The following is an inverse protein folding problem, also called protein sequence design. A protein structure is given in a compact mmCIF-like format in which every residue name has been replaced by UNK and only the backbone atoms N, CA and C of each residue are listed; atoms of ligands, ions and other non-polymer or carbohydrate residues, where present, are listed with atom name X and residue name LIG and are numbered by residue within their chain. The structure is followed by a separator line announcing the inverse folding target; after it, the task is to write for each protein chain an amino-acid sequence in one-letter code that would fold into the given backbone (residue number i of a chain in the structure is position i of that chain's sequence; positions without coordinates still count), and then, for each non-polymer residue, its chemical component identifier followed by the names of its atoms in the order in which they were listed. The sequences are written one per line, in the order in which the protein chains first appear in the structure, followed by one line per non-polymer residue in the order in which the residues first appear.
data_IF_536510180073
#
_entry.id   IF_536510180073
#
_cell.length_a   1.000
_cell.length_b   1.000
_cell.length_c   1.000
_cell.angle_alpha   90.00
_cell.angle_beta   90.00
_cell.angle_gamma   90.00
#
_symmetry.space_group_name_H-M   'P 1'
#
loop_
_entity.id
_entity.type
_entity.pdbx_description
1 polymer ?
#
# COMPACT_ATOMS: atom_id res chain seq x y z
N UNK A 1 -31.77 -48.62 -15.13
CA UNK A 1 -30.25 -49.00 -14.17
C UNK A 1 -29.66 -48.16 -13.51
N UNK A 2 -29.30 -48.73 -12.04
CA UNK A 2 -29.37 -47.73 -11.45
C UNK A 2 -27.72 -48.40 -10.59
N UNK A 3 -27.03 -47.32 -10.54
CA UNK A 3 -25.37 -47.78 -9.95
C UNK A 3 -25.02 -46.08 -9.90
N UNK A 4 -24.62 -45.88 -8.76
CA UNK A 4 -23.62 -45.66 -7.52
C UNK A 4 -23.84 -44.62 -6.86
N UNK A 5 -23.99 -44.37 -5.65
CA UNK A 5 -23.53 -43.11 -4.85
C UNK A 5 -22.90 -44.20 -4.10
N UNK A 6 -21.49 -42.67 -4.42
CA UNK A 6 -19.72 -43.19 -3.68
C UNK A 6 -19.42 -41.72 -2.72
N UNK A 7 -19.88 -42.56 -1.22
CA UNK A 7 -19.78 -41.53 -0.23
C UNK A 7 -18.56 -41.87 0.13
N UNK A 8 -17.51 -40.68 0.55
CA UNK A 8 -15.76 -40.80 1.14
C UNK A 8 -16.20 -40.00 2.09
N UNK A 9 -15.89 -40.74 3.58
CA UNK A 9 -15.93 -40.08 4.60
C UNK A 9 -14.04 -40.29 5.16
N UNK A 10 -13.44 -39.05 5.21
CA UNK A 10 -11.83 -39.35 5.93
C UNK A 10 -11.39 -37.84 6.39
N UNK A 11 -12.01 -37.83 7.43
CA UNK A 11 -11.47 -36.51 8.40
C UNK A 11 -10.28 -37.53 9.26
N UNK A 12 -9.08 -37.06 9.51
CA UNK A 12 -8.14 -37.41 10.09
C UNK A 12 -8.21 -36.60 11.71
N UNK A 13 -7.91 -37.13 12.28
CA UNK A 13 -7.95 -36.21 13.69
C UNK A 13 -6.24 -35.47 14.21
N UNK A 14 -6.13 -34.26 13.97
CA UNK A 14 -5.02 -34.04 14.36
C UNK A 14 -5.18 -33.97 15.22
N UNK A 15 -3.52 -34.25 15.88
CA UNK A 15 -3.14 -34.62 17.37
C UNK A 15 -2.76 -33.59 18.07
N UNK A 16 -3.03 -33.46 19.34
CA UNK A 16 -2.81 -32.17 20.23
C UNK A 16 -1.12 -32.51 20.47
N UNK A 17 -0.65 -31.27 21.18
CA UNK A 17 0.73 -30.81 22.19
C UNK A 17 2.07 -31.16 21.73
N UNK A 18 2.32 -30.42 20.84
CA UNK A 18 4.32 -29.76 20.92
C UNK A 18 4.23 -28.50 21.40
N UNK A 19 4.67 -28.40 22.39
CA UNK A 19 4.93 -26.73 22.08
C UNK A 19 6.81 -26.48 22.10
N UNK A 20 6.97 -26.06 20.77
CA UNK A 20 7.98 -25.82 20.70
C UNK A 20 8.99 -24.61 21.25
N UNK A 21 10.53 -24.68 21.88
CA UNK A 21 10.88 -24.44 22.75
C UNK A 21 12.26 -23.23 22.37
N UNK A 22 11.73 -22.27 22.87
CA UNK A 22 12.87 -20.93 22.44
C UNK A 22 14.23 -21.26 22.02
N UNK A 23 14.83 -20.82 20.99
CA UNK A 23 16.08 -20.72 20.88
C UNK A 23 17.12 -19.86 21.63
N UNK A 24 17.85 -20.27 22.69
CA UNK A 24 18.88 -20.01 23.22
C UNK A 24 19.96 -19.13 22.46
N UNK A 25 19.86 -17.71 22.39
CA UNK A 25 20.28 -17.14 21.66
C UNK A 25 21.40 -15.85 22.27
N UNK A 26 22.71 -16.65 23.26
CA UNK A 26 23.81 -16.07 23.81
C UNK A 26 24.90 -15.83 22.82
N UNK A 27 24.76 -15.38 21.80
CA UNK A 27 25.91 -15.24 20.80
C UNK A 27 26.36 -13.38 21.41
N UNK A 28 27.56 -13.45 21.45
CA UNK A 28 28.21 -12.12 21.77
C UNK A 28 28.36 -11.55 20.86
N UNK A 29 28.20 -10.81 20.06
CA UNK A 29 28.43 -10.18 18.81
C UNK A 29 29.80 -8.68 18.76
N UNK A 30 30.89 -9.03 18.26
CA UNK A 30 31.97 -7.66 18.49
C UNK A 30 31.18 -6.80 17.72
N UNK A 31 31.30 -5.34 18.31
CA UNK A 31 31.42 -4.27 17.99
C UNK A 31 32.19 -3.54 17.07
N UNK A 32 32.40 -3.24 15.39
CA UNK A 32 33.73 -2.76 15.33
C UNK A 32 32.93 -2.13 14.02
N UNK A 33 33.20 -0.92 13.95
CA UNK A 33 33.71 0.06 12.94
C UNK A 33 33.35 0.42 11.78
N UNK A 34 31.64 1.18 12.25
CA UNK A 34 31.22 2.18 10.92
C UNK A 34 29.96 2.73 11.62
N UNK A 35 30.00 3.93 12.77
CA UNK A 35 28.43 4.17 12.53
C UNK A 35 28.61 5.65 11.39
N UNK A 36 28.05 5.21 10.19
CA UNK A 36 27.40 5.94 9.60
C UNK A 36 25.92 6.37 10.33
N UNK A 37 26.27 7.85 11.01
CA UNK A 37 25.00 8.13 11.82
C UNK A 37 24.93 9.55 10.46
N UNK A 38 24.23 9.04 9.42
CA UNK A 38 24.08 10.29 8.41
C UNK A 38 22.78 9.81 7.49
N UNK A 39 22.31 10.56 7.69
CA UNK A 39 20.48 10.60 7.19
C UNK A 39 19.43 9.58 6.77
N UNK A 40 18.55 9.65 7.56
CA UNK A 40 16.98 9.24 7.69
C UNK A 40 16.70 8.63 6.02
N UNK A 41 17.02 8.89 5.33
CA UNK A 41 16.67 8.30 3.93
C UNK A 41 16.06 6.82 4.25
N UNK A 42 14.58 6.20 4.15
CA UNK A 42 13.82 5.69 3.75
C UNK A 42 14.68 4.04 3.18
N UNK A 43 15.57 3.34 3.80
CA UNK A 43 16.64 2.41 3.51
C UNK A 43 15.68 1.43 3.11
N UNK A 44 14.65 1.17 2.18
CA UNK A 44 14.56 0.00 1.53
C UNK A 44 15.61 -1.04 1.37
N UNK A 45 15.14 -2.32 1.81
CA UNK A 45 15.53 -3.40 1.88
C UNK A 45 16.08 -3.96 -0.06
N UNK A 46 17.46 -4.34 -0.17
CA UNK A 46 17.73 -4.61 -1.63
C UNK A 46 16.63 -5.75 -1.91
N UNK A 47 16.40 -6.42 -1.10
CA UNK A 47 15.23 -7.50 -1.04
C UNK A 47 14.13 -7.25 -1.33
N UNK A 48 13.21 -5.84 -0.66
CA UNK A 48 12.04 -5.29 -1.17
C UNK A 48 11.80 -4.39 -2.56
N UNK A 49 13.29 -4.22 -2.96
CA UNK A 49 13.52 -3.27 -4.41
C UNK A 49 13.49 -4.25 -4.71
N UNK A 50 13.97 -5.45 -5.02
CA UNK A 50 13.84 -6.44 -5.99
C UNK A 50 12.39 -7.56 -6.11
N UNK A 51 11.66 -7.07 -5.30
CA UNK A 51 10.28 -7.68 -5.16
C UNK A 51 9.82 -6.25 -6.08
N UNK A 52 9.69 -5.07 -5.51
CA UNK A 52 9.40 -4.45 -6.15
C UNK A 52 8.76 -3.80 -7.73
N UNK A 53 10.54 -4.23 -8.15
CA UNK A 53 11.03 -4.30 -9.50
C UNK A 53 10.11 -5.73 -10.53
N UNK A 54 10.01 -6.96 -9.78
CA UNK A 54 9.11 -7.88 -10.10
C UNK A 54 7.56 -7.34 -10.09
N UNK A 55 7.51 -6.62 -9.41
CA UNK A 55 5.73 -6.95 -9.05
C UNK A 55 5.15 -5.45 -10.54
N UNK A 56 6.00 -4.55 -10.70
CA UNK A 56 6.02 -3.43 -11.63
C UNK A 56 6.21 -4.12 -13.09
N UNK A 57 7.46 -4.72 -13.23
CA UNK A 57 7.56 -5.53 -14.52
C UNK A 57 5.93 -6.74 -14.94
N UNK A 58 5.52 -7.49 -13.64
CA UNK A 58 4.14 -7.87 -14.05
C UNK A 58 2.87 -7.23 -13.77
N UNK A 59 2.78 -5.66 -13.63
CA UNK A 59 1.92 -5.16 -13.53
C UNK A 59 2.12 -4.32 -15.08
N UNK A 60 3.04 -4.09 -15.69
CA UNK A 60 3.23 -3.61 -16.99
C UNK A 60 2.98 -4.69 -18.13
N UNK A 61 3.14 -6.19 -17.56
CA UNK A 61 2.55 -7.17 -18.54
C UNK A 61 1.14 -7.36 -18.56
N UNK A 62 0.48 -6.71 -17.21
CA UNK A 62 -0.89 -6.81 -17.11
C UNK A 62 -1.38 -5.99 -18.18
N UNK A 63 -1.21 -4.50 -17.79
CA UNK A 63 -1.45 -3.25 -18.44
C UNK A 63 -1.09 -3.29 -20.10
N UNK A 64 -0.05 -3.95 -20.45
CA UNK A 64 0.52 -3.34 -21.58
C UNK A 64 0.78 -5.12 -22.75
N UNK A 65 0.18 -6.09 -22.06
CA UNK A 65 0.63 -7.03 -22.92
C UNK A 65 1.82 -7.59 -23.48
N UNK A 66 1.39 -8.48 -24.73
CA UNK A 66 3.15 -8.63 -25.20
C UNK A 66 3.48 -7.91 -26.05
N UNK A 67 2.61 -7.17 -27.16
CA UNK A 67 3.43 -6.81 -27.85
C UNK A 67 3.60 -4.76 -27.45
N UNK A 68 3.22 -4.55 -26.38
CA UNK A 68 3.56 -3.07 -25.61
C UNK A 68 2.03 -2.26 -26.02
N UNK A 69 0.97 -2.98 -26.44
CA UNK A 69 0.09 -2.62 -26.70
C UNK A 69 -1.05 -2.35 -25.37
N UNK A 70 -1.59 -1.34 -24.47
CA UNK A 70 -2.41 -0.99 -23.99
C UNK A 70 -3.92 -2.16 -24.05
N UNK A 71 -3.72 -3.01 -22.85
CA UNK A 71 -4.37 -4.25 -23.42
C UNK A 71 -5.84 -3.51 -22.79
N UNK A 72 -7.02 -3.85 -24.11
CA UNK A 72 -8.20 -3.36 -23.88
C UNK A 72 -9.34 -3.20 -23.17
N UNK A 73 -9.08 -4.14 -21.80
CA UNK A 73 -10.11 -4.12 -20.61
C UNK A 73 -9.16 -3.48 -20.01
N UNK A 74 -8.37 -2.50 -19.84
CA UNK A 74 -7.87 -1.79 -19.14
C UNK A 74 -8.39 -0.45 -19.54
N UNK A 75 -8.52 -0.31 -21.04
CA UNK A 75 -8.84 0.96 -21.67
C UNK A 75 -10.66 1.03 -21.80
N UNK A 76 -11.34 -0.26 -21.41
CA UNK A 76 -12.47 -0.29 -21.31
C UNK A 76 -12.85 0.10 -19.66
N UNK A 77 -11.69 -0.50 -19.01
CA UNK A 77 -11.92 -0.29 -17.07
C UNK A 77 -12.40 1.11 -16.94
N UNK A 78 -10.98 1.96 -17.83
CA UNK A 78 -10.84 3.43 -17.86
C UNK A 78 -12.22 4.01 -18.06
N UNK A 79 -12.61 3.77 -19.41
CA UNK A 79 -13.60 4.62 -20.01
C UNK A 79 -14.74 4.35 -19.31
N UNK A 80 -15.43 5.12 -18.13
CA UNK A 80 -16.63 5.12 -17.77
C UNK A 80 -17.59 6.14 -18.33
N UNK A 81 -18.83 6.27 -18.67
CA UNK A 81 -19.54 7.10 -19.35
C UNK A 81 -19.68 8.36 -18.83
N UNK A 82 -20.18 9.64 -18.80
CA UNK A 82 -20.05 10.54 -17.69
C UNK A 82 -21.21 10.62 -17.03
N UNK A 83 -21.78 10.44 -15.56
CA UNK A 83 -22.74 10.52 -14.59
C UNK A 83 -23.39 11.67 -14.73
N UNK A 84 -24.62 11.73 -14.79
CA UNK A 84 -25.32 13.18 -14.20
C UNK A 84 -24.49 13.32 -12.68
N UNK A 85 -23.72 14.59 -12.53
CA UNK A 85 -23.22 14.64 -11.29
C UNK A 85 -24.49 15.53 -10.42
N UNK A 86 -24.21 14.02 -9.18
CA UNK A 86 -24.79 14.02 -7.98
C UNK A 86 -23.96 14.23 -6.85
N UNK A 87 -24.02 15.75 -6.08
CA UNK A 87 -23.26 15.94 -5.32
C UNK A 87 -22.54 15.17 -4.43
N UNK A 88 -23.29 14.14 -3.47
CA UNK A 88 -23.06 13.17 -2.97
C UNK A 88 -22.37 11.50 -3.50
N UNK A 89 -22.46 11.47 -5.11
CA UNK A 89 -21.59 10.45 -5.59
C UNK A 89 -20.48 10.85 -5.99
N UNK A 90 -18.90 10.59 -5.46
CA UNK A 90 -17.46 10.53 -6.06
C UNK A 90 -17.88 10.23 -7.46
N UNK A 91 -16.52 10.97 -7.77
CA UNK A 91 -16.70 11.39 -9.72
C UNK A 91 -16.05 9.41 -10.25
N UNK A 92 -17.36 8.91 -11.22
CA UNK A 92 -17.37 7.94 -11.54
C UNK A 92 -15.82 7.85 -12.02
N UNK A 93 -15.17 8.69 -12.72
CA UNK A 93 -13.64 8.18 -13.52
C UNK A 93 -12.54 7.87 -12.27
N UNK A 94 -12.71 9.18 -11.15
CA UNK A 94 -11.98 8.13 -10.01
C UNK A 94 -12.27 6.90 -9.47
N UNK A 95 -13.41 6.54 -9.58
CA UNK A 95 -13.85 5.55 -8.89
C UNK A 95 -13.41 4.37 -10.08
N UNK A 96 -13.14 4.83 -11.49
CA UNK A 96 -13.18 3.34 -12.65
C UNK A 96 -11.48 3.55 -12.15
N UNK A 97 -10.60 4.76 -12.29
CA UNK A 97 -9.15 4.82 -12.06
C UNK A 97 -8.55 3.76 -11.12
N UNK A 98 -9.45 3.88 -9.82
CA UNK A 98 -9.18 2.81 -8.49
C UNK A 98 -9.26 1.77 -8.81
N UNK A 99 -10.96 1.26 -9.31
CA UNK A 99 -11.08 0.20 -9.69
C UNK A 99 -10.11 -0.59 -10.28
N UNK A 100 -9.40 0.37 -11.54
CA UNK A 100 -8.56 -0.54 -12.72
C UNK A 100 -7.15 -0.86 -11.72
N UNK A 101 -7.16 0.25 -11.18
CA UNK A 101 -5.37 -0.07 -10.33
C UNK A 101 -6.08 -1.43 -9.74
N UNK A 102 -6.97 -1.60 -8.76
CA UNK A 102 -6.95 -2.53 -7.92
C UNK A 102 -7.19 -4.13 -8.67
N UNK A 103 -8.07 -4.22 -9.42
CA UNK A 103 -7.81 -5.42 -9.87
C UNK A 103 -6.40 -5.85 -10.55
N UNK A 104 -5.40 -4.93 -11.23
CA UNK A 104 -4.33 -5.20 -11.30
C UNK A 104 -3.71 -5.21 -9.74
N UNK A 105 -3.42 -5.05 -8.77
CA UNK A 105 -2.66 -4.83 -7.79
C UNK A 105 -3.08 -6.20 -7.33
N UNK A 106 -4.52 -6.65 -6.81
CA UNK A 106 -5.17 -7.78 -6.72
C UNK A 106 -5.11 -8.97 -7.49
N UNK A 107 -4.33 -9.29 -8.44
CA UNK A 107 -4.01 -10.19 -9.57
C UNK A 107 -2.91 -10.87 -9.01
N UNK A 108 -1.93 -9.62 -8.40
CA UNK A 108 -0.36 -9.92 -8.35
C UNK A 108 -0.29 -10.22 -7.03
N UNK A 109 -1.28 -9.69 -5.90
CA UNK A 109 -0.77 -10.29 -4.44
C UNK A 109 -1.67 -11.47 -4.42
N UNK A 110 -2.78 -11.85 -5.14
CA UNK A 110 -3.32 -13.38 -5.35
C UNK A 110 -2.10 -14.36 -6.10
N UNK A 111 -1.71 -13.64 -6.96
CA UNK A 111 -0.61 -15.05 -7.66
C UNK A 111 0.60 -15.57 -7.28
N UNK A 112 1.00 -13.96 -6.18
CA UNK A 112 2.10 -13.76 -5.31
C UNK A 112 2.02 -14.93 -4.34
N UNK A 113 0.64 -14.93 -3.39
CA UNK A 113 0.33 -15.35 -3.01
C UNK A 113 0.52 -17.38 -2.93
N UNK A 114 -0.37 -17.42 -4.60
CA UNK A 114 -0.43 -18.73 -4.92
C UNK A 114 0.85 -19.43 -4.89
N UNK A 115 2.27 -18.57 -4.90
CA UNK A 115 3.73 -19.09 -4.94
C UNK A 115 4.13 -19.02 -4.06
N UNK A 116 3.59 -18.77 -2.64
CA UNK A 116 3.81 -18.92 -1.62
C UNK A 116 4.54 -18.15 -0.63
N UNK A 117 4.79 -16.77 -1.89
CA UNK A 117 5.80 -15.53 -1.61
C UNK A 117 5.02 -14.23 -1.31
N UNK A 118 4.17 -14.35 -0.53
CA UNK A 118 2.80 -13.02 -0.22
C UNK A 118 4.48 -11.26 -0.47
N UNK A 119 3.27 -10.63 -1.07
CA UNK A 119 4.14 -9.46 -1.61
C UNK A 119 4.01 -8.75 -0.47
N UNK A 120 4.96 -7.97 1.04
CA UNK A 120 4.61 -7.13 1.99
C UNK A 120 4.04 -5.85 1.52
N UNK A 121 3.09 -5.67 2.35
CA UNK A 121 2.23 -4.40 2.57
C UNK A 121 2.87 -2.92 1.64
N UNK A 122 3.98 -2.41 1.91
CA UNK A 122 4.42 -1.45 1.55
C UNK A 122 5.18 -1.35 0.19
N UNK A 123 5.27 -2.74 -0.73
CA UNK A 123 5.75 -2.86 -1.50
C UNK A 123 4.35 -2.83 -2.75
N UNK A 124 3.50 -3.16 -2.03
CA UNK A 124 1.87 -3.18 -2.57
C UNK A 124 1.48 -1.57 -2.98
N UNK A 125 1.75 -1.14 -1.50
CA UNK A 125 1.46 0.37 -1.44
C UNK A 125 2.07 1.35 -2.41
N UNK A 126 3.16 1.05 -2.29
CA UNK A 126 4.15 1.82 -3.26
C UNK A 126 4.24 1.50 -5.16
N UNK A 127 3.75 0.18 -5.25
CA UNK A 127 2.99 -0.36 -6.57
C UNK A 127 2.01 -0.07 -7.29
N UNK A 128 1.43 0.37 -5.92
CA UNK A 128 -0.58 0.87 -5.98
C UNK A 128 -0.75 2.40 -6.60
N UNK A 129 0.16 3.24 -6.28
CA UNK A 129 0.60 4.46 -7.15
C UNK A 129 1.21 4.25 -7.72
N UNK A 130 2.36 3.95 -8.30
CA UNK A 130 2.93 4.20 -9.75
C UNK A 130 1.74 3.56 -10.58
N UNK A 131 1.05 1.90 -10.20
CA UNK A 131 0.16 1.64 -11.27
C UNK A 131 -1.04 2.59 -11.56
N UNK A 132 -1.48 3.39 -10.54
CA UNK A 132 -2.28 5.03 -10.86
C UNK A 132 -1.84 5.81 -11.64
N UNK A 133 -0.77 6.39 -11.62
CA UNK A 133 -0.09 7.30 -12.55
C UNK A 133 0.05 6.45 -13.71
N UNK A 134 0.40 5.87 -14.06
CA UNK A 134 0.55 4.92 -15.34
C UNK A 134 -0.72 5.27 -16.21
N UNK A 135 -1.70 4.49 -14.98
CA UNK A 135 -3.11 4.25 -15.78
C UNK A 135 -4.10 5.67 -16.14
N UNK A 136 -3.49 6.63 -15.32
CA UNK A 136 -3.96 8.17 -15.26
C UNK A 136 -3.40 8.96 -16.55
N UNK A 137 -1.92 8.71 -17.14
CA UNK A 137 -1.10 8.23 -18.38
C UNK A 137 -1.96 7.92 -19.39
N UNK A 138 -2.26 7.08 -19.23
CA UNK A 138 -3.10 6.03 -20.55
C UNK A 138 -4.28 6.23 -20.73
N UNK A 139 -4.88 6.90 -19.87
CA UNK A 139 -6.48 7.68 -19.81
C UNK A 139 -6.17 8.35 -20.71
N UNK A 140 -5.32 9.50 -20.37
CA UNK A 140 -4.91 11.08 -21.05
C UNK A 140 -4.58 10.92 -22.10
N UNK A 141 -3.52 9.66 -22.65
CA UNK A 141 -2.68 9.20 -24.04
C UNK A 141 -4.33 8.91 -24.68
N UNK A 142 -4.91 8.46 -24.32
CA UNK A 142 -6.48 7.94 -24.92
C UNK A 142 -7.48 8.96 -25.12
N UNK A 143 -7.05 9.99 -24.89
CA UNK A 143 -8.56 11.03 -24.85
C UNK A 143 -9.73 10.31 -23.58
N UNK A 144 -9.44 9.77 -22.78
CA UNK A 144 -10.92 9.03 -21.77
C UNK A 144 -10.74 10.01 -20.90
N UNK A 145 -10.01 10.63 -20.26
CA UNK A 145 -9.87 11.51 -19.12
C UNK A 145 -8.68 12.12 -18.78
N UNK A 146 -8.28 13.41 -18.72
CA UNK A 146 -7.21 14.09 -18.15
C UNK A 146 -7.08 13.91 -16.42
N UNK A 147 -6.85 13.42 -15.87
CA UNK A 147 -6.47 13.56 -14.25
C UNK A 147 -6.17 14.09 -13.68
N UNK A 148 -6.47 15.22 -12.56
CA UNK A 148 -5.86 16.26 -11.61
C UNK A 148 -4.71 15.44 -10.67
N UNK A 149 -4.00 16.36 -10.32
CA UNK A 149 -3.21 15.29 -8.70
C UNK A 149 -3.91 14.97 -7.53
N UNK A 150 -4.96 16.04 -7.63
CA UNK A 150 -5.80 15.96 -6.44
C UNK A 150 -7.01 14.63 -6.68
N UNK A 151 -6.99 14.23 -8.22
CA UNK A 151 -7.92 13.38 -8.68
C UNK A 151 -6.97 11.92 -8.81
N UNK A 152 -5.80 11.93 -8.94
CA UNK A 152 -5.13 10.70 -9.05
C UNK A 152 -5.05 10.39 -7.46
N UNK A 153 -4.77 11.81 -6.53
CA UNK A 153 -4.89 10.91 -5.11
C UNK A 153 -6.03 10.84 -4.28
N UNK A 154 -6.94 10.87 -4.84
CA UNK A 154 -8.45 10.58 -4.37
C UNK A 154 -8.72 9.22 -5.12
N UNK A 155 -8.57 8.98 -6.31
CA UNK A 155 -8.16 7.07 -6.98
C UNK A 155 -7.36 6.57 -6.28
N UNK A 156 -5.81 6.70 -5.20
CA UNK A 156 -5.24 6.46 -4.63
C UNK A 156 -6.30 5.87 -3.10
N UNK A 157 -6.50 7.22 -2.22
CA UNK A 157 -7.19 6.53 -1.34
C UNK A 157 -8.68 5.59 -1.85
N UNK A 158 -9.11 5.33 -2.86
CA UNK A 158 -10.27 4.71 -2.85
C UNK A 158 -9.58 3.49 -3.17
N UNK A 159 -8.00 2.81 -4.14
CA UNK A 159 -7.89 1.82 -3.98
C UNK A 159 -7.26 1.00 -2.95
N UNK A 160 -6.97 2.32 -1.86
CA UNK A 160 -6.16 1.53 -0.50
C UNK A 160 -7.80 1.25 0.45
N UNK A 161 -9.05 1.64 0.29
CA UNK A 161 -10.49 1.21 0.63
C UNK A 161 -10.29 0.19 0.29
N UNK A 162 -10.22 -0.60 -1.12
CA UNK A 162 -10.93 -1.53 -1.58
C UNK A 162 -9.72 -2.48 -1.41
N UNK A 163 -8.86 -2.34 -1.27
CA UNK A 163 -7.42 -3.20 -0.68
C UNK A 163 -8.11 -3.63 1.25
N UNK A 164 -8.29 -2.31 1.52
CA UNK A 164 -9.22 -2.90 3.16
C UNK A 164 -9.92 -3.53 3.13
N UNK A 165 -11.18 -3.30 2.32
CA UNK A 165 -11.93 -4.54 1.98
C UNK A 165 -11.82 -5.74 1.63
N UNK A 166 -10.99 -5.99 0.81
CA UNK A 166 -10.69 -7.43 0.40
C UNK A 166 -10.39 -8.14 1.57
N UNK A 167 -9.65 -7.31 2.36
CA UNK A 167 -8.42 -7.78 3.52
C UNK A 167 -9.78 -8.85 4.82
N UNK A 168 -10.84 -7.75 5.11
CA UNK A 168 -11.92 -7.77 6.08
C UNK A 168 -12.79 -9.43 5.30
N UNK A 169 -12.64 -9.31 3.75
CA UNK A 169 -13.95 -9.87 2.84
C UNK A 169 -12.73 -11.38 2.72
N UNK A 170 -11.73 -11.13 2.72
CA UNK A 170 -10.60 -12.72 2.80
C UNK A 170 -10.53 -12.94 4.29
N UNK A 171 -11.13 -12.29 5.70
CA UNK A 171 -10.49 -12.29 6.68
C UNK A 171 -8.68 -12.34 7.36
N UNK A 172 -8.34 -11.58 6.51
CA UNK A 172 -6.96 -11.09 7.30
C UNK A 172 -6.90 -10.20 7.78
N UNK A 173 -8.13 -9.37 7.92
CA UNK A 173 -8.40 -8.42 8.80
C UNK A 173 -9.74 -8.31 9.36
N UNK A 174 -10.07 -7.78 10.29
CA UNK A 174 -12.05 -7.28 11.01
C UNK A 174 -11.83 -5.96 10.77
N UNK A 175 -13.22 -5.70 11.26
CA UNK A 175 -13.43 -3.97 11.37
C UNK A 175 -13.18 -3.82 12.78
N UNK A 176 -13.37 -4.99 13.67
CA UNK A 176 -12.58 -4.65 14.83
C UNK A 176 -11.30 -4.69 15.14
N UNK A 177 -10.58 -5.27 14.86
CA UNK A 177 -9.43 -5.30 14.67
C UNK A 177 -8.73 -4.31 13.97
N UNK A 178 -9.25 -3.22 12.91
CA UNK A 178 -8.67 -2.03 12.19
C UNK A 178 -8.98 -1.18 13.33
N UNK A 179 -10.28 -0.84 13.76
CA UNK A 179 -10.55 0.22 14.86
C UNK A 179 -9.52 -0.17 15.85
N UNK A 180 -9.84 -1.00 16.58
CA UNK A 180 -8.24 -1.58 17.43
C UNK A 180 -7.24 -0.49 17.69
N UNK A 181 -6.25 -1.10 16.23
CA UNK A 181 -5.24 -0.20 16.56
C UNK A 181 -5.56 1.12 15.76
N UNK A 182 -6.61 1.63 15.22
CA UNK A 182 -6.62 3.15 15.59
C UNK A 182 -6.92 3.24 16.52
N UNK A 183 -7.61 2.84 17.34
CA UNK A 183 -7.45 3.37 19.04
C UNK A 183 -6.33 3.36 19.47
N UNK A 184 -5.07 2.81 19.37
CA UNK A 184 -4.11 2.23 19.54
C UNK A 184 -2.91 3.67 19.43
N UNK A 185 -2.95 4.01 17.82
CA UNK A 185 -3.06 5.00 17.35
C UNK A 185 -2.94 6.36 17.97
N UNK A 186 -4.60 6.47 18.38
CA UNK A 186 -4.56 8.10 18.91
C UNK A 186 -4.70 7.84 20.54
N UNK A 187 -4.09 6.73 21.12
CA UNK A 187 -3.80 6.57 22.47
C UNK A 187 -2.44 7.18 22.55
N UNK A 188 -2.14 6.41 21.78
CA UNK A 188 -0.08 6.73 21.19
C UNK A 188 0.07 8.62 21.45
N UNK A 189 -1.03 8.90 20.46
CA UNK A 189 -0.59 10.33 19.83
C UNK A 189 -0.99 11.30 20.97
N UNK A 190 -2.17 10.97 21.80
CA UNK A 190 -2.59 11.55 23.09
C UNK A 190 -2.16 11.50 23.89
N UNK A 191 -0.83 10.70 24.35
CA UNK A 191 0.08 10.15 25.14
C UNK A 191 1.66 10.67 24.58
N UNK A 192 1.72 11.32 23.34
CA UNK A 192 3.03 11.88 23.06
C UNK A 192 3.70 10.39 22.45
N UNK A 193 3.32 9.43 22.74
CA UNK A 193 4.11 8.37 22.39
C UNK A 193 3.86 7.64 20.50
N UNK A 194 3.50 8.36 20.01
CA UNK A 194 3.36 8.36 18.48
C UNK A 194 4.27 7.88 17.38
N UNK A 195 5.86 7.63 18.08
CA UNK A 195 6.67 6.99 17.67
C UNK A 195 6.74 5.49 17.66
N UNK A 196 6.29 5.38 19.16
CA UNK A 196 6.54 3.86 19.16
C UNK A 196 5.44 2.65 18.97
N UNK A 197 3.82 3.42 18.60
CA UNK A 197 3.12 3.19 18.44
C UNK A 197 2.97 2.85 16.34
N UNK A 198 3.84 3.51 15.91
CA UNK A 198 4.26 4.25 14.37
C UNK A 198 5.49 4.74 14.16
N UNK A 199 6.17 3.78 14.17
CA UNK A 199 7.74 4.12 13.77
C UNK A 199 7.83 5.09 12.69
N UNK A 200 8.53 5.98 12.72
CA UNK A 200 8.40 6.89 11.14
C UNK A 200 7.66 8.41 10.98
N UNK A 201 6.49 8.12 12.17
CA UNK A 201 5.67 9.28 11.77
C UNK A 201 5.90 11.00 12.80
N UNK A 202 6.09 10.44 13.58
CA UNK A 202 7.26 11.58 14.69
C UNK A 202 8.25 12.19 14.64
N UNK A 203 9.00 11.76 13.46
CA UNK A 203 9.86 12.58 12.75
C UNK A 203 9.50 13.82 12.34
N UNK A 204 8.41 13.95 11.78
CA UNK A 204 8.24 14.83 10.39
C UNK A 204 7.32 16.10 11.53
N UNK A 205 7.06 15.92 12.19
CA UNK A 205 6.67 17.25 13.62
C UNK A 205 8.08 18.05 14.12
N UNK A 206 8.82 17.11 14.49
CA UNK A 206 9.83 17.88 15.18
C UNK A 206 10.65 19.12 14.01
N UNK A 207 10.63 18.42 13.07
CA UNK A 207 10.79 19.56 11.67
C UNK A 207 10.86 21.15 11.57
N UNK A 208 9.61 21.62 12.34
CA UNK A 208 9.16 22.63 11.58
C UNK A 208 10.41 23.59 12.46
N UNK A 209 10.69 24.38 11.07
CA UNK A 209 11.96 25.51 11.25
C UNK A 209 11.65 26.26 12.59
N UNK A 210 12.08 26.18 13.72
CA UNK A 210 13.26 27.32 14.70
C UNK A 210 13.68 27.74 14.05
N UNK A 211 13.50 28.78 13.74
CA UNK A 211 14.32 30.02 13.18
C UNK A 211 14.05 30.82 12.25
N UNK A 212 13.11 32.00 12.65
CA UNK A 212 13.17 32.84 11.44
C UNK A 212 12.92 33.85 12.98
N UNK A 213 14.15 34.51 13.45
CA UNK A 213 14.33 35.28 14.15
C UNK A 213 14.52 36.54 13.42
N UNK A 214 13.69 37.23 13.30
CA UNK A 214 13.58 38.98 12.81
C UNK A 214 15.09 39.56 13.32
N UNK A 215 15.95 39.54 12.44
CA UNK A 215 16.97 40.44 12.97
C UNK A 215 16.58 42.11 12.66
N UNK A 216 15.70 42.34 12.07
CA UNK A 216 15.20 44.23 11.78
C UNK A 216 15.43 44.66 13.05
N UNK A 217 16.21 44.76 14.67
CA UNK A 217 16.69 45.45 15.75
C UNK A 217 17.87 45.47 15.99
N UNK A 218 18.34 46.22 14.91
CA UNK A 218 20.19 47.14 15.33
C UNK A 218 20.28 48.02 14.29
N UNK A 219 19.60 49.20 14.10
CA UNK A 219 19.86 50.43 13.71
C UNK A 219 20.29 51.48 15.01
N UNK A 220 21.06 52.31 15.55
CA UNK A 220 21.56 53.11 16.44
C UNK A 220 20.83 54.42 15.49
N UNK A 221 20.96 55.57 16.36
CA UNK A 221 20.63 56.88 15.92
C UNK A 221 21.29 57.57 15.50
N UNK A 222 21.82 58.15 14.44
CA UNK A 222 22.59 58.56 14.05
C UNK A 222 22.28 60.72 14.16
N UNK A 223 23.14 61.50 14.91
CA UNK A 223 22.85 63.02 15.30
C UNK A 223 22.98 63.54 13.70
#
# INVERSE_FOLDING_TARGET
MPTQTGLAPGAAPYADGQKPAAPDFSGSVPNDGSASIGDGDGNVSPEEQAMYDKVMEKAAELIYGGDSTVEPAILQALNVPPTPETPDSGKPEIMALANAAFQIGKKLDDSSREQGQPIPDDVLYHAGTEIIEELGEIARTANIHDYSPEELTGAFYQLVDLFRQQAIDTGRTTEDTLKGQFDQIKQANDQGTIEQAVPGIGAAEAAAPADEQDPAQAMPPQR
#
